data_IF_326430184344
#
_entry.id   IF_326430184344
#
_cell.length_a   1.000
_cell.length_b   1.000
_cell.length_c   1.000
_cell.angle_alpha   90.00
_cell.angle_beta   90.00
_cell.angle_gamma   90.00
#
_symmetry.space_group_name_H-M   'P 1'
#
loop_
_entity.id
_entity.type
_entity.pdbx_description
1 polymer ?
#
# COMPACT_ATOMS: atom_id res chain seq x y z
N UNK A 1 -13.20 11.76 -17.95
CA UNK A 1 -13.85 10.61 -17.97
C UNK A 1 -12.33 9.47 -18.28
N UNK A 2 -12.29 8.99 -17.27
CA UNK A 2 -10.75 7.89 -17.52
C UNK A 2 -11.23 6.65 -17.98
N UNK A 3 -10.29 6.69 -18.91
CA UNK A 3 -11.44 4.93 -19.71
C UNK A 3 -11.02 3.68 -18.74
N UNK A 4 -11.83 2.99 -18.78
CA UNK A 4 -11.97 1.72 -17.68
C UNK A 4 -11.09 0.49 -17.73
N UNK A 5 -10.08 0.87 -17.06
CA UNK A 5 -8.90 0.10 -17.39
C UNK A 5 -9.47 -0.84 -16.15
N UNK A 6 -8.88 -2.77 -17.18
CA UNK A 6 -9.51 -3.73 -15.85
C UNK A 6 -8.30 -3.71 -14.59
N UNK A 7 -9.33 -3.99 -13.36
CA UNK A 7 -8.47 -4.18 -12.15
C UNK A 7 -6.88 -4.90 -12.67
N UNK A 8 -6.73 -5.72 -13.17
CA UNK A 8 -5.25 -6.58 -13.24
C UNK A 8 -4.80 -5.73 -14.20
N UNK A 9 -4.67 -5.11 -15.16
CA UNK A 9 -4.43 -4.43 -16.08
C UNK A 9 -3.24 -3.17 -14.97
N UNK A 10 -4.17 -2.49 -14.17
CA UNK A 10 -3.84 -1.36 -13.28
C UNK A 10 -2.70 -1.95 -12.54
N UNK A 11 -3.40 -3.19 -11.88
CA UNK A 11 -1.70 -4.18 -11.22
C UNK A 11 -0.58 -4.06 -11.66
N UNK A 12 -0.68 -4.84 -12.91
CA UNK A 12 0.36 -4.64 -13.91
C UNK A 12 1.04 -3.34 -14.14
N UNK A 13 0.52 -2.55 -14.65
CA UNK A 13 1.39 -1.04 -14.73
C UNK A 13 1.59 -0.62 -13.68
N UNK A 14 1.21 -1.03 -12.66
CA UNK A 14 1.74 -0.47 -11.32
C UNK A 14 2.87 -1.00 -10.77
N UNK A 15 3.35 -2.59 -11.21
CA UNK A 15 4.48 -3.48 -11.13
C UNK A 15 5.29 -3.10 -12.27
N UNK A 16 4.98 -2.70 -13.72
CA UNK A 16 5.86 -1.81 -14.10
C UNK A 16 6.15 -0.84 -13.89
N UNK A 17 5.57 0.38 -13.37
CA UNK A 17 6.05 1.26 -13.08
C UNK A 17 7.06 1.34 -11.52
N UNK A 18 7.20 0.69 -10.74
CA UNK A 18 7.88 0.16 -9.92
C UNK A 18 9.48 -0.21 -9.93
N UNK A 19 9.22 -1.36 -11.04
CA UNK A 19 10.75 -1.80 -11.99
C UNK A 19 10.90 -0.79 -12.68
N UNK A 20 10.72 0.81 -12.92
CA UNK A 20 11.02 1.42 -13.10
C UNK A 20 11.92 2.92 -12.48
N UNK A 21 11.22 2.51 -10.82
CA UNK A 21 11.70 3.07 -10.05
C UNK A 21 10.60 4.79 -9.53
N UNK A 22 9.04 4.39 -10.18
CA UNK A 22 8.27 5.42 -9.96
C UNK A 22 7.17 5.27 -9.47
N UNK A 23 7.45 5.11 -8.25
CA UNK A 23 6.16 4.79 -7.31
C UNK A 23 4.95 5.77 -6.82
N UNK A 24 5.46 7.13 -6.86
CA UNK A 24 4.54 7.87 -7.47
C UNK A 24 3.17 7.81 -8.25
N UNK A 25 3.98 7.49 -9.62
CA UNK A 25 2.86 7.41 -10.59
C UNK A 25 2.28 5.73 -10.79
N UNK A 26 2.65 4.97 -9.79
CA UNK A 26 2.26 3.46 -9.48
C UNK A 26 1.00 4.03 -8.58
N UNK A 27 1.31 5.14 -7.52
CA UNK A 27 0.08 5.26 -6.71
C UNK A 27 -1.05 5.84 -7.70
N UNK A 28 -0.68 6.97 -8.36
CA UNK A 28 -1.85 7.53 -8.81
C UNK A 28 -2.58 6.73 -9.80
N UNK A 29 -1.72 5.60 -10.78
CA UNK A 29 -2.24 4.96 -11.63
C UNK A 29 -3.85 3.68 -10.51
N UNK A 30 -2.82 3.20 -9.44
CA UNK A 30 -3.44 2.55 -8.54
C UNK A 30 -4.98 3.32 -8.05
N UNK A 31 -4.87 4.65 -7.32
CA UNK A 31 -5.82 5.05 -7.14
C UNK A 31 -6.85 5.84 -7.43
N UNK A 32 -6.62 5.59 -9.52
CA UNK A 32 -7.71 5.78 -9.94
C UNK A 32 -8.77 4.85 -9.85
N UNK A 33 -8.52 3.99 -9.65
CA UNK A 33 -9.51 2.52 -9.85
C UNK A 33 -10.15 2.88 -8.09
N UNK A 34 -9.84 2.98 -7.18
CA UNK A 34 -10.48 3.20 -5.94
C UNK A 34 -11.38 4.91 -5.73
N UNK A 35 -11.24 5.61 -6.82
CA UNK A 35 -12.22 6.68 -7.30
C UNK A 35 -13.01 6.71 -8.34
N UNK A 36 -13.09 5.02 -8.51
CA UNK A 36 -13.81 4.73 -9.89
C UNK A 36 -15.48 4.48 -8.97
N UNK A 37 -16.90 4.79 -9.56
CA UNK A 37 -18.04 4.19 -9.06
C UNK A 37 -17.83 2.37 -8.89
N UNK A 38 -17.19 1.73 -9.43
CA UNK A 38 -17.42 0.52 -10.19
C UNK A 38 -16.29 -0.42 -9.25
N UNK A 39 -15.29 0.40 -8.43
CA UNK A 39 -14.85 -0.38 -7.15
C UNK A 39 -15.03 -0.89 -6.32
N UNK A 40 -16.39 -0.44 -5.94
CA UNK A 40 -17.86 -1.31 -5.09
C UNK A 40 -18.08 -2.75 -5.82
N UNK A 41 -18.24 -2.60 -7.36
CA UNK A 41 -19.01 -3.28 -7.80
C UNK A 41 -17.92 -4.66 -8.41
N UNK A 42 -16.34 -4.48 -7.92
CA UNK A 42 -15.19 -5.27 -8.52
C UNK A 42 -14.88 -6.58 -7.24
N UNK A 43 -15.12 -7.76 -7.78
CA UNK A 43 -14.82 -9.03 -6.78
C UNK A 43 -13.64 -9.10 -5.92
N UNK A 44 -14.24 -9.18 -4.60
CA UNK A 44 -13.26 -8.90 -3.27
C UNK A 44 -11.70 -9.79 -3.90
N UNK A 45 -11.85 -10.62 -4.43
CA UNK A 45 -10.76 -11.60 -5.16
C UNK A 45 -9.92 -10.48 -6.08
N UNK A 46 -10.28 -9.59 -6.95
CA UNK A 46 -9.52 -8.83 -7.62
C UNK A 46 -9.23 -7.71 -6.65
N UNK A 47 -9.40 -7.51 -5.79
CA UNK A 47 -9.30 -5.66 -4.87
C UNK A 47 -8.18 -6.27 -3.78
N UNK A 48 -8.17 -7.03 -3.06
CA UNK A 48 -7.64 -7.76 -2.61
C UNK A 48 -5.90 -7.55 -2.74
N UNK A 49 -5.45 -8.38 -4.17
CA UNK A 49 -4.20 -7.85 -4.33
C UNK A 49 -3.64 -6.24 -4.70
N UNK A 50 -4.63 -6.05 -5.42
CA UNK A 50 -4.49 -4.57 -5.53
C UNK A 50 -4.25 -3.17 -4.46
N UNK A 51 -5.20 -4.01 -3.37
CA UNK A 51 -5.19 -3.37 -2.24
C UNK A 51 -3.86 -3.44 -1.13
N UNK A 52 -3.65 -4.68 -1.44
CA UNK A 52 -2.11 -5.18 -0.69
C UNK A 52 -1.34 -4.20 -1.35
N UNK A 53 -0.94 -3.90 -2.86
CA UNK A 53 -0.22 -2.90 -3.43
C UNK A 53 -0.34 -1.91 -3.11
N UNK A 54 -1.49 -1.11 -2.81
CA UNK A 54 -1.62 0.43 -2.65
C UNK A 54 -1.07 0.39 -1.03
N UNK A 55 -1.36 -0.09 -0.58
CA UNK A 55 -0.53 -0.10 1.33
C UNK A 55 0.69 -0.52 1.08
N UNK A 56 1.19 -1.25 0.10
CA UNK A 56 3.18 -0.94 -0.43
C UNK A 56 3.30 0.54 -0.90
N UNK A 57 2.78 0.89 -1.93
CA UNK A 57 3.35 1.76 -2.18
C UNK A 57 2.83 3.06 -1.31
N UNK A 58 2.08 3.25 -0.03
CA UNK A 58 1.49 4.07 0.23
C UNK A 58 2.40 4.25 1.88
N UNK A 59 2.90 3.32 2.11
CA UNK A 59 4.05 3.02 3.24
C UNK A 59 5.45 3.12 3.14
N UNK A 60 6.24 2.93 1.09
CA UNK A 60 6.54 3.46 0.43
C UNK A 60 7.15 5.04 0.62
N UNK A 61 5.94 5.77 0.34
CA UNK A 61 5.57 7.07 0.18
C UNK A 61 5.22 7.84 1.41
N UNK A 62 5.08 7.05 2.55
CA UNK A 62 4.71 7.39 3.79
C UNK A 62 3.50 8.41 3.52
N UNK A 63 2.47 8.12 2.69
CA UNK A 63 1.01 8.32 2.26
C UNK A 63 0.49 7.90 3.65
N UNK A 64 0.28 8.13 4.96
CA UNK A 64 -0.67 7.68 5.79
C UNK A 64 -1.92 7.85 5.73
N UNK A 65 -2.61 8.95 5.34
CA UNK A 65 -3.58 9.73 5.03
C UNK A 65 -4.35 8.66 4.11
N UNK A 66 -3.64 8.34 2.76
CA UNK A 66 -4.13 7.77 1.56
C UNK A 66 -4.42 6.51 2.05
N UNK A 67 -3.71 5.54 2.89
CA UNK A 67 -4.13 4.18 3.85
C UNK A 67 -5.06 4.35 4.19
N UNK A 68 -5.61 5.04 5.13
CA UNK A 68 -6.76 5.13 5.81
C UNK A 68 -7.90 5.43 5.13
N UNK A 69 -7.90 6.32 4.10
CA UNK A 69 -9.14 6.35 2.85
C UNK A 69 -9.22 5.25 2.28
N UNK A 70 -8.51 4.62 1.76
CA UNK A 70 -7.90 3.15 1.23
C UNK A 70 -8.73 2.22 1.78
N UNK A 71 -8.35 1.89 2.87
CA UNK A 71 -8.72 1.32 3.89
C UNK A 71 -10.19 1.24 4.27
N UNK A 72 -10.59 2.86 4.85
CA UNK A 72 -12.24 2.69 4.82
C UNK A 72 -13.08 2.40 3.51
N UNK A 73 -12.78 2.78 2.14
CA UNK A 73 -13.29 2.57 1.10
C UNK A 73 -13.48 0.70 0.70
N UNK A 74 -12.13 -0.38 1.50
CA UNK A 74 -12.06 -1.36 1.35
C UNK A 74 -12.97 -2.26 2.10
N UNK A 75 -13.14 -1.46 3.25
CA UNK A 75 -13.88 -2.35 4.65
C UNK A 75 -15.45 -2.02 3.98
N UNK A 76 -15.82 -1.16 3.57
CA UNK A 76 -17.16 -1.16 3.14
C UNK A 76 -17.59 -1.94 1.97
N UNK A 77 -16.42 -2.15 1.18
CA UNK A 77 -17.08 -3.60 0.03
C UNK A 77 -16.97 -4.92 0.75
N UNK A 78 -15.68 -4.92 1.59
CA UNK A 78 -15.57 -6.02 2.13
C UNK A 78 -16.38 -6.88 3.59
N UNK A 79 -17.20 -5.66 4.06
CA UNK A 79 -17.97 -5.87 5.09
C UNK A 79 -19.24 -6.90 4.70
N UNK A 80 -19.62 -6.99 3.68
CA UNK A 80 -21.00 -7.90 3.29
C UNK A 80 -19.76 -8.79 2.88
N UNK A 81 -18.98 -9.09 2.77
CA UNK A 81 -18.18 -10.27 2.09
C UNK A 81 -17.76 -11.56 2.75
N UNK A 82 -16.50 -10.55 3.13
CA UNK A 82 -15.07 -11.19 3.95
C UNK A 82 -14.68 -10.33 5.13
N UNK A 83 -14.95 -10.27 6.08
CA UNK A 83 -14.52 -9.24 6.95
C UNK A 83 -12.92 -9.82 7.73
N UNK A 84 -12.50 -11.08 7.51
CA UNK A 84 -11.52 -11.64 7.07
C UNK A 84 -10.10 -11.38 6.12
N UNK A 85 -10.82 -11.20 5.07
CA UNK A 85 -9.74 -10.14 3.81
C UNK A 85 -9.58 -8.35 4.77
N UNK A 86 -10.06 -8.24 5.17
CA UNK A 86 -9.71 -6.46 6.13
C UNK A 86 -9.13 -6.97 7.03
N UNK A 87 -8.88 -7.75 7.77
CA UNK A 87 -8.05 -8.28 8.64
C UNK A 87 -7.05 -8.42 8.02
N UNK A 88 -7.10 -9.18 6.86
CA UNK A 88 -5.19 -9.38 6.52
C UNK A 88 -4.87 -8.31 5.86
N UNK A 89 -5.23 -7.59 5.21
CA UNK A 89 -4.77 -6.04 4.27
C UNK A 89 -4.49 -5.27 6.34
N UNK A 90 -5.42 -5.21 6.84
CA UNK A 90 -4.62 -4.47 7.87
C UNK A 90 -3.63 -4.68 8.43
N UNK A 91 -3.11 -6.25 8.89
CA UNK A 91 -2.19 -6.93 9.65
C UNK A 91 -1.02 -6.57 8.28
N UNK A 92 -0.73 -6.64 7.01
CA UNK A 92 -0.50 -6.65 5.77
C UNK A 92 0.61 -5.05 6.10
N UNK A 93 -0.31 -3.95 6.31
CA UNK A 93 -0.18 -2.91 6.89
C UNK A 93 0.62 -2.49 7.97
N UNK A 94 0.50 -2.70 9.18
CA UNK A 94 1.23 -2.82 10.14
C UNK A 94 2.44 -3.49 9.69
N UNK A 95 2.92 -4.71 9.36
CA UNK A 95 4.09 -5.63 8.81
C UNK A 95 4.87 -4.53 8.08
N UNK A 96 4.61 -4.20 6.99
CA UNK A 96 4.91 -3.13 6.27
C UNK A 96 5.50 -2.72 6.85
N UNK A 97 5.10 -1.31 7.70
CA UNK A 97 4.90 -0.05 8.30
C UNK A 97 6.24 -0.41 9.33
N UNK A 98 6.28 -1.74 10.18
CA UNK A 98 7.75 -2.34 10.85
C UNK A 98 8.48 -2.49 10.30
N UNK A 99 8.63 -2.95 9.03
CA UNK A 99 9.82 -3.42 8.33
C UNK A 99 10.44 -2.14 7.46
N UNK A 100 9.60 -1.03 7.17
CA UNK A 100 10.25 -0.24 7.09
C UNK A 100 10.61 1.07 8.06
N UNK A 101 9.87 0.78 9.55
CA UNK A 101 10.95 1.59 10.74
C UNK A 101 12.09 0.42 10.95
N UNK A 102 12.13 -0.59 10.79
CA UNK A 102 13.84 -1.04 11.16
C UNK A 102 14.74 -1.21 9.95
N UNK A 103 14.10 -1.33 8.60
CA UNK A 103 15.19 -0.44 7.78
C UNK A 103 15.78 0.59 7.76
N UNK A 104 15.05 1.95 8.50
CA UNK A 104 14.85 3.22 8.62
C UNK A 104 16.01 2.94 9.95
N UNK A 105 15.78 2.19 11.09
CA UNK A 105 16.60 2.23 11.94
C UNK A 105 18.18 1.62 11.76
N UNK A 106 17.94 0.06 11.01
CA UNK A 106 19.39 -0.14 10.53
C UNK A 106 19.75 0.64 9.53
N UNK A 107 20.14 1.56 9.05
CA UNK A 107 20.30 2.74 8.53
C UNK A 107 21.11 3.66 9.26
N UNK A 108 19.97 4.09 10.55
CA UNK A 108 20.78 4.84 11.33
C UNK A 108 21.88 4.43 11.98
N UNK A 109 22.13 3.24 12.27
CA UNK A 109 23.07 2.66 13.30
C UNK A 109 24.37 2.18 11.98
N UNK A 110 23.78 1.74 11.02
CA UNK A 110 25.18 1.68 10.06
C UNK A 110 25.56 3.34 9.54
N UNK A 111 25.23 4.88 10.05
CA UNK A 111 25.01 5.79 9.86
C UNK A 111 26.22 6.27 11.20
N UNK A 112 25.60 5.96 12.32
CA UNK A 112 26.13 6.27 13.60
C UNK A 112 27.21 5.26 14.12
N UNK A 113 28.71 4.59 13.46
CA UNK A 113 29.17 4.13 14.49
C UNK A 113 29.27 4.40 15.56
N UNK A 114 29.74 3.25 16.69
CA UNK A 114 29.38 2.81 17.81
C UNK A 114 29.18 3.78 18.79
N UNK A 115 28.57 5.42 19.24
CA UNK A 115 28.29 6.02 19.88
C UNK A 115 28.11 6.07 21.58
N UNK A 116 28.54 4.69 21.96
CA UNK A 116 28.36 4.27 23.48
C UNK A 116 30.08 3.80 23.84
N UNK A 117 30.76 4.23 23.47
CA UNK A 117 32.19 4.77 24.40
C UNK A 117 32.02 6.15 25.43
N UNK A 118 32.00 6.24 26.55
CA UNK A 118 32.68 7.30 27.32
C UNK A 118 30.81 8.22 27.45
N UNK A 119 30.65 7.56 28.62
CA UNK A 119 30.05 8.50 29.51
C UNK A 119 30.47 7.82 30.83
N UNK A 120 31.48 8.97 31.69
CA UNK A 120 32.44 8.10 32.80
C UNK A 120 30.99 8.55 34.01
#
# INVERSE_FOLDING_TARGET
MAPYTKPETVLRRSEELLSVNQPMSALASISEIFSSKRFRQTPLSSLEPIMLRFIDLCVLLRKTRNVKEGLHMYKNVAQNTSVSSVEMVVQHFITKSKEKLDEALARVDEIEGPLVAEGS
#
